data_IF_184188315395
#
_entry.id   IF_184188315395
#
_cell.length_a   1.000
_cell.length_b   1.000
_cell.length_c   1.000
_cell.angle_alpha   90.00
_cell.angle_beta   90.00
_cell.angle_gamma   90.00
#
_symmetry.space_group_name_H-M   'P 1'
#
loop_
_entity.id
_entity.type
_entity.pdbx_description
1 polymer ?
#
# COMPACT_ATOMS: atom_id res chain seq x y z
N UNK A 1 -0.73 -9.44 -11.21
CA UNK A 1 -0.65 -8.36 -10.04
C UNK A 1 -0.95 -8.66 -8.48
N UNK A 2 -0.04 -8.42 -7.61
CA UNK A 2 -0.30 -8.97 -6.57
C UNK A 2 -1.04 -7.55 -5.72
N UNK A 3 -2.24 -7.69 -4.58
CA UNK A 3 -2.73 -6.92 -4.08
C UNK A 3 -4.49 -7.38 -4.05
N UNK A 4 -5.37 -6.36 -3.90
CA UNK A 4 -6.52 -6.39 -4.02
C UNK A 4 -7.27 -5.42 -4.89
N UNK A 5 -7.76 -5.99 -5.82
CA UNK A 5 -8.72 -4.78 -7.21
C UNK A 5 -10.12 -3.99 -6.56
N UNK A 6 -10.14 -2.50 -7.12
CA UNK A 6 -9.61 -2.16 -7.48
C UNK A 6 -8.48 -0.79 -6.48
N UNK A 7 -8.55 -1.24 -4.94
CA UNK A 7 -8.06 -0.12 -4.52
C UNK A 7 -6.74 -0.59 -3.63
N UNK A 8 -6.67 -1.10 -3.76
CA UNK A 8 -5.28 -1.70 -3.37
C UNK A 8 -4.05 -2.50 -4.42
N UNK A 9 -3.13 -1.54 -4.76
CA UNK A 9 -2.13 -1.82 -5.33
C UNK A 9 -1.21 -3.05 -4.90
N UNK A 10 -0.56 -3.81 -5.65
CA UNK A 10 0.37 -4.78 -5.04
C UNK A 10 1.61 -4.26 -4.86
N UNK A 11 2.42 -4.60 -4.08
CA UNK A 11 3.71 -3.58 -4.06
C UNK A 11 4.88 -4.98 -3.90
N UNK A 12 4.51 -6.18 -4.22
CA UNK A 12 5.33 -7.19 -4.24
C UNK A 12 6.48 -6.84 -6.09
N UNK A 13 7.74 -6.88 -5.78
CA UNK A 13 8.55 -6.94 -7.01
C UNK A 13 8.29 -5.52 -7.33
N UNK A 14 8.02 -4.26 -6.66
CA UNK A 14 8.14 -2.89 -7.14
C UNK A 14 9.47 -2.73 -6.97
N UNK A 15 10.39 -1.57 -7.76
CA UNK A 15 11.80 -1.13 -7.01
C UNK A 15 11.99 -0.35 -5.84
N UNK A 16 12.66 -0.58 -4.84
CA UNK A 16 13.04 -0.54 -3.53
C UNK A 16 12.70 1.42 -3.45
N UNK A 17 13.46 1.72 -4.26
CA UNK A 17 13.26 3.61 -4.54
C UNK A 17 12.57 3.91 -4.84
N UNK A 18 11.54 3.15 -5.98
CA UNK A 18 9.85 3.68 -5.90
C UNK A 18 9.42 3.73 -4.49
N UNK A 19 9.16 2.29 -4.08
CA UNK A 19 8.70 2.06 -2.51
C UNK A 19 9.04 3.45 -1.39
N UNK A 20 10.43 3.75 -1.19
CA UNK A 20 10.70 4.44 -0.36
C UNK A 20 10.16 5.96 -0.97
N UNK A 21 10.48 6.56 -1.95
CA UNK A 21 9.54 7.66 -2.34
C UNK A 21 7.78 7.58 -2.12
N UNK A 22 7.24 6.94 -2.62
CA UNK A 22 5.86 6.63 -2.48
C UNK A 22 5.65 6.51 -0.90
N UNK A 23 5.84 5.64 0.00
CA UNK A 23 5.69 6.16 1.28
C UNK A 23 6.22 6.97 2.32
N UNK A 24 7.08 7.51 2.02
CA UNK A 24 8.09 9.06 2.39
C UNK A 24 6.71 10.20 1.81
N UNK A 25 6.33 10.30 0.90
CA UNK A 25 5.27 11.28 0.05
C UNK A 25 4.27 11.51 0.69
N UNK A 26 3.54 10.07 1.41
CA UNK A 26 2.81 10.33 2.08
C UNK A 26 2.81 10.85 3.58
N UNK A 27 4.44 10.27 4.17
CA UNK A 27 4.70 10.90 5.50
C UNK A 27 4.72 12.62 5.56
N UNK A 28 4.83 12.98 4.69
CA UNK A 28 4.92 14.54 4.22
C UNK A 28 3.69 15.26 3.54
N UNK A 29 2.81 14.42 3.31
CA UNK A 29 1.97 14.88 2.68
C UNK A 29 1.80 15.01 1.18
N UNK A 30 2.97 14.99 0.43
CA UNK A 30 3.01 15.23 -0.87
C UNK A 30 2.28 14.12 -1.68
N UNK A 31 2.17 12.68 -1.56
CA UNK A 31 0.93 12.36 -2.49
C UNK A 31 -0.06 11.98 -0.90
N UNK A 32 -1.32 11.51 -1.57
CA UNK A 32 -2.59 12.14 -0.86
C UNK A 32 -3.53 10.59 -1.59
N UNK A 33 -4.69 10.17 -0.91
CA UNK A 33 -5.58 9.51 -0.88
C UNK A 33 -6.88 10.14 -0.52
N UNK A 34 -8.18 9.33 -1.09
CA UNK A 34 -9.12 9.62 -1.07
C UNK A 34 -9.75 10.21 0.96
N UNK A 35 -10.34 10.35 1.60
CA UNK A 35 -10.03 10.51 3.03
C UNK A 35 -11.33 9.87 3.22
N UNK A 36 -10.83 8.97 4.48
CA UNK A 36 -10.27 9.22 5.25
C UNK A 36 -8.75 8.90 4.75
N UNK A 37 -7.99 9.53 4.72
CA UNK A 37 -6.32 8.76 3.99
C UNK A 37 -6.09 7.88 5.10
N UNK A 38 -6.36 6.65 4.68
CA UNK A 38 -5.63 5.62 5.47
C UNK A 38 -4.05 5.03 5.47
N UNK A 39 -3.69 5.49 4.14
CA UNK A 39 -1.90 5.67 3.95
C UNK A 39 -1.10 7.03 4.84
N UNK A 40 -1.75 7.50 4.75
CA UNK A 40 -1.24 8.72 5.27
C UNK A 40 -1.24 8.15 6.74
N UNK A 41 -1.86 7.77 7.17
CA UNK A 41 -1.80 7.43 8.96
C UNK A 41 -0.68 6.10 8.87
N UNK A 42 -0.85 5.16 7.97
CA UNK A 42 0.11 3.61 8.06
C UNK A 42 1.30 4.59 7.89
N UNK A 43 2.03 5.33 6.57
CA UNK A 43 3.11 5.88 6.33
C UNK A 43 3.36 6.82 7.74
N UNK A 44 2.29 7.38 8.38
CA UNK A 44 2.98 8.10 9.77
C UNK A 44 3.64 7.31 10.82
N UNK A 45 3.11 5.96 10.76
CA UNK A 45 3.29 4.94 11.89
C UNK A 45 5.20 4.67 11.66
N UNK A 46 5.82 5.00 10.53
CA UNK A 46 6.94 4.06 10.38
C UNK A 46 7.92 5.24 10.45
N UNK A 47 9.09 4.92 11.09
CA UNK A 47 10.07 5.67 11.11
C UNK A 47 11.01 5.47 9.90
N UNK A 48 11.58 6.49 9.54
CA UNK A 48 12.78 6.33 7.98
C UNK A 48 13.34 4.71 7.98
N UNK A 49 14.07 4.37 9.03
CA UNK A 49 14.58 2.61 9.12
C UNK A 49 13.57 1.62 9.05
N UNK A 50 12.02 1.98 9.10
CA UNK A 50 10.91 0.73 9.30
C UNK A 50 10.55 1.17 7.00
N UNK A 51 10.62 2.46 6.92
CA UNK A 51 10.73 2.46 5.20
C UNK A 51 11.57 2.04 4.58
N UNK A 52 12.64 2.12 4.93
CA UNK A 52 13.51 1.70 4.47
C UNK A 52 13.80 -0.21 4.66
N UNK A 53 13.22 -0.80 5.27
CA UNK A 53 13.10 -1.91 5.62
C UNK A 53 12.02 -2.75 4.97
N UNK A 54 11.03 -2.28 4.95
CA UNK A 54 9.85 -2.90 4.32
C UNK A 54 9.92 -2.76 2.93
N UNK A 55 10.65 -1.61 2.22
CA UNK A 55 10.91 -1.47 0.82
C UNK A 55 11.89 -2.19 0.50
N UNK A 56 12.92 -2.57 1.30
CA UNK A 56 13.71 -4.14 0.44
C UNK A 56 13.17 -4.98 0.54
N UNK A 57 12.55 -5.48 2.16
CA UNK A 57 11.86 -6.52 1.22
C UNK A 57 10.82 -6.70 0.44
N UNK A 58 9.97 -5.82 0.63
CA UNK A 58 8.75 -5.92 -1.01
C UNK A 58 9.53 -5.93 -1.93
N UNK A 59 10.21 -5.27 -2.71
CA UNK A 59 11.48 -4.85 -3.25
C UNK A 59 12.30 -6.53 -4.04
N UNK A 60 12.16 -7.05 -2.61
CA UNK A 60 12.99 -8.76 -3.42
C UNK A 60 12.69 -9.86 -3.22
N UNK A 61 11.10 -9.63 -2.98
CA UNK A 61 9.90 -10.65 -3.20
C UNK A 61 9.49 -11.36 -4.87
N UNK A 62 9.70 -12.27 -4.55
CA UNK A 62 9.61 -12.61 -6.22
C UNK A 62 7.56 -12.42 -6.69
N UNK A 63 7.49 -11.94 -7.46
CA UNK A 63 6.27 -11.68 -8.27
C UNK A 63 5.76 -12.86 -8.91
N UNK A 64 4.58 -13.59 -8.63
CA UNK A 64 4.39 -14.86 -9.01
C UNK A 64 3.40 -14.19 -10.63
N UNK A 65 3.83 -15.36 -11.67
CA UNK A 65 3.73 -14.69 -12.96
C UNK A 65 2.47 -14.89 -13.51
N UNK A 66 1.25 -15.35 -13.03
CA UNK A 66 0.25 -15.83 -13.14
C UNK A 66 -0.63 -14.77 -12.35
N UNK A 67 0.20 -13.95 -11.58
CA UNK A 67 -0.70 -12.87 -10.32
C UNK A 67 -1.86 -12.35 -11.02
N UNK A 68 -3.26 -12.58 -10.85
CA UNK A 68 -4.15 -11.00 -11.08
C UNK A 68 -4.26 -10.69 -9.66
N UNK A 69 -4.82 -9.91 -9.25
CA UNK A 69 -5.21 -9.34 -7.82
C UNK A 69 -6.46 -9.72 -7.62
N UNK A 70 -7.10 -10.34 -6.89
CA UNK A 70 -8.87 -10.88 -6.32
C UNK A 70 -9.69 -9.47 -6.22
N UNK A 71 -10.79 -9.45 -6.75
CA UNK A 71 -11.62 -8.58 -6.65
C UNK A 71 -11.90 -8.52 -5.09
N UNK A 72 -11.86 -7.32 -4.62
CA UNK A 72 -11.88 -6.65 -3.29
C UNK A 72 -13.48 -7.36 -2.68
N UNK A 73 -13.65 -8.15 -1.64
CA UNK A 73 -15.09 -8.65 -1.49
C UNK A 73 -15.85 -7.39 -0.43
N UNK A 74 -16.90 -7.78 -0.32
CA UNK A 74 -17.20 -6.70 0.47
C UNK A 74 -17.27 -7.20 2.16
N UNK A 75 -16.58 -8.42 2.52
CA UNK A 75 -16.36 -9.07 3.73
C UNK A 75 -15.08 -8.74 4.40
N UNK A 76 -14.27 -8.17 2.99
CA UNK A 76 -13.09 -8.29 3.24
C UNK A 76 -12.84 -6.50 3.75
N UNK A 77 -13.38 -5.92 2.77
CA UNK A 77 -13.40 -4.06 3.18
C UNK A 77 -14.10 -3.90 4.45
N UNK A 78 -15.16 -5.01 5.08
CA UNK A 78 -15.48 -5.06 6.61
C UNK A 78 -14.63 -5.34 7.43
N UNK A 79 -13.56 -5.86 7.19
CA UNK A 79 -12.81 -6.36 8.27
C UNK A 79 -11.38 -5.55 8.57
N UNK A 80 -11.17 -4.26 7.69
CA UNK A 80 -9.85 -3.41 7.81
C UNK A 80 -9.41 -2.61 8.82
N UNK A 81 -8.19 -2.87 9.96
CA UNK A 81 -8.07 -1.90 10.88
C UNK A 81 -8.24 -0.89 10.85
N UNK A 82 -8.38 -0.28 9.58
CA UNK A 82 -8.15 1.55 9.44
C UNK A 82 -9.36 1.68 7.96
N UNK A 83 -10.12 2.59 8.42
CA UNK A 83 -11.24 3.46 7.43
C UNK A 83 -10.34 3.98 6.45
N UNK A 84 -10.41 3.65 4.59
CA UNK A 84 -9.86 4.50 3.54
C UNK A 84 -10.77 4.27 2.90
N UNK A 85 -10.90 6.07 2.85
CA UNK A 85 -12.21 6.88 1.31
C UNK A 85 -11.91 6.09 0.23
N UNK A 86 -10.81 5.05 0.04
CA UNK A 86 -10.81 4.93 -1.63
C UNK A 86 -12.14 3.76 -1.79
N UNK A 87 -12.48 3.22 -0.61
CA UNK A 87 -13.53 2.16 -0.50
C UNK A 87 -14.56 2.33 -0.56
N UNK A 88 -15.31 3.61 -0.36
CA UNK A 88 -16.29 3.96 -0.45
C UNK A 88 -16.83 4.96 -1.67
N UNK A 89 -16.40 4.68 -2.75
CA UNK A 89 -16.47 5.24 -4.00
C UNK A 89 -16.78 4.80 -4.80
#
# INVERSE_FOLDING_TARGET
MTGLAPFMPGLVGLPRDYLIAQLGAWQTGSRKAYKPDCMQQIAGKLNPQDIAAVSSWLAAQTVPGDSIAPAMTLTESAQLPLKCGSLSQ
#
